data_IF_593396910779
#
_entry.id   IF_593396910779
#
_cell.length_a   1.000
_cell.length_b   1.000
_cell.length_c   1.000
_cell.angle_alpha   90.00
_cell.angle_beta   90.00
_cell.angle_gamma   90.00
#
_symmetry.space_group_name_H-M   'P 1'
#
loop_
_entity.id
_entity.type
_entity.pdbx_description
1 polymer ?
#
# COMPACT_ATOMS: atom_id res chain seq x y z
N UNK A 1 -17.40 -20.49 0.15
CA UNK A 1 -18.18 -19.48 0.70
C UNK A 1 -18.34 -18.78 0.24
N UNK A 2 -18.97 -18.05 -0.36
CA UNK A 2 -20.01 -17.00 -1.25
C UNK A 2 -19.38 -15.54 -0.95
N UNK A 3 -18.57 -14.70 -1.61
CA UNK A 3 -18.03 -13.57 -1.03
C UNK A 3 -20.01 -12.53 -1.57
N UNK A 4 -19.75 -11.72 -0.34
CA UNK A 4 -21.16 -10.72 -0.60
C UNK A 4 -20.44 -9.79 -1.49
N UNK A 5 -21.39 -9.27 -2.68
CA UNK A 5 -20.91 -7.65 -3.20
C UNK A 5 -21.23 -6.80 -2.25
N UNK A 6 -21.90 -6.60 -1.20
CA UNK A 6 -21.58 -6.06 -0.09
C UNK A 6 -20.59 -5.06 0.22
N UNK A 7 -19.91 -6.41 0.75
CA UNK A 7 -18.78 -6.58 1.56
C UNK A 7 -17.85 -5.77 0.55
N UNK A 8 -17.21 -5.65 -0.66
CA UNK A 8 -16.48 -5.42 -1.34
C UNK A 8 -17.18 -4.02 -1.92
N UNK A 9 -18.10 -3.72 -1.99
CA UNK A 9 -18.82 -2.32 -1.82
C UNK A 9 -18.90 -1.29 -0.68
N UNK A 10 -18.13 -2.46 0.51
CA UNK A 10 -18.74 -1.09 2.01
C UNK A 10 -18.02 0.36 1.71
N UNK A 11 -19.15 0.90 2.34
CA UNK A 11 -18.81 2.51 2.67
C UNK A 11 -19.03 3.24 3.55
N UNK A 12 -18.78 2.47 4.72
CA UNK A 12 -19.30 2.41 5.94
C UNK A 12 -18.09 1.72 7.23
N UNK A 13 -17.45 2.43 8.15
CA UNK A 13 -16.74 1.83 8.94
C UNK A 13 -16.95 0.46 9.69
N UNK A 14 -16.09 -0.60 9.52
CA UNK A 14 -15.92 -1.74 10.31
C UNK A 14 -16.29 -2.91 9.04
N UNK A 15 -15.99 -3.94 9.65
CA UNK A 15 -16.11 -4.94 8.87
C UNK A 15 -16.67 -6.57 9.69
N UNK A 16 -18.11 -6.84 8.82
CA UNK A 16 -18.86 -8.09 9.37
C UNK A 16 -18.82 -8.93 8.35
N UNK A 17 -17.81 -9.00 7.33
CA UNK A 17 -17.98 -10.01 6.18
C UNK A 17 -17.20 -11.37 6.68
N UNK A 18 -17.55 -12.86 5.88
CA UNK A 18 -17.12 -14.03 6.27
C UNK A 18 -15.64 -14.31 5.11
N UNK A 19 -15.37 -12.93 4.78
CA UNK A 19 -14.15 -12.73 4.22
C UNK A 19 -13.17 -12.72 4.69
N UNK A 20 -13.05 -12.35 6.63
CA UNK A 20 -12.04 -11.62 7.19
C UNK A 20 -11.78 -10.47 7.04
N UNK A 21 -12.41 -9.22 6.00
CA UNK A 21 -11.86 -8.42 5.33
C UNK A 21 -10.89 -8.27 4.10
N UNK A 22 -10.64 -9.60 3.92
CA UNK A 22 -9.74 -9.86 2.35
C UNK A 22 -9.51 -8.92 1.41
N UNK A 23 -11.61 -8.80 1.41
CA UNK A 23 -12.15 -8.00 0.01
C UNK A 23 -13.10 -6.82 0.30
N UNK A 24 -13.07 -5.88 1.24
CA UNK A 24 -13.67 -5.25 2.17
C UNK A 24 -13.32 -4.28 1.45
N UNK A 25 -14.37 -3.24 0.96
CA UNK A 25 -14.20 -1.73 0.41
C UNK A 25 -13.52 -1.37 -1.15
N UNK A 26 -12.57 -2.45 -1.36
CA UNK A 26 -11.49 -2.41 -2.52
C UNK A 26 -12.71 -1.98 -3.93
N UNK A 27 -13.25 -3.48 -3.97
CA UNK A 27 -13.92 -3.09 -5.46
C UNK A 27 -15.21 -1.88 -5.55
N UNK A 28 -15.99 -1.12 -4.69
CA UNK A 28 -16.61 0.08 -4.69
C UNK A 28 -15.75 1.19 -5.07
N UNK A 29 -14.90 0.84 -4.32
CA UNK A 29 -13.77 2.13 -4.51
C UNK A 29 -12.99 2.28 -5.73
N UNK A 30 -12.39 0.80 -6.45
CA UNK A 30 -12.05 0.92 -8.02
C UNK A 30 -13.42 1.78 -8.72
N UNK A 31 -14.64 0.69 -8.76
CA UNK A 31 -15.69 1.29 -9.38
C UNK A 31 -16.30 2.36 -9.33
N UNK A 32 -15.70 3.20 -8.40
CA UNK A 32 -16.39 4.38 -8.43
C UNK A 32 -14.58 5.42 -9.02
N UNK A 33 -13.49 4.84 -9.04
CA UNK A 33 -12.82 5.87 -9.56
C UNK A 33 -12.99 5.00 -11.20
N UNK A 34 -12.99 4.30 -11.77
CA UNK A 34 -13.24 4.04 -13.08
C UNK A 34 -14.83 4.62 -13.48
N UNK A 35 -15.57 5.33 -12.84
CA UNK A 35 -16.77 6.47 -13.40
C UNK A 35 -16.55 7.38 -14.08
N UNK A 36 -17.53 8.05 -13.75
CA UNK A 36 -17.75 9.35 -14.45
C UNK A 36 -16.74 10.82 -13.29
N UNK A 37 -16.21 11.62 -13.85
CA UNK A 37 -15.42 12.64 -12.80
C UNK A 37 -16.90 12.91 -11.77
N UNK A 38 -18.06 13.63 -12.53
CA UNK A 38 -19.46 13.53 -12.00
C UNK A 38 -19.47 12.62 -10.59
N UNK A 39 -19.64 11.17 -10.88
CA UNK A 39 -19.58 10.29 -9.91
C UNK A 39 -18.39 10.17 -8.70
N UNK A 40 -17.29 10.35 -9.12
CA UNK A 40 -16.46 10.74 -7.92
C UNK A 40 -16.40 12.00 -7.26
N UNK A 41 -16.61 13.15 -8.03
CA UNK A 41 -17.06 14.55 -7.37
C UNK A 41 -18.34 13.96 -6.43
N UNK A 42 -19.48 13.17 -6.62
CA UNK A 42 -20.74 13.02 -6.14
C UNK A 42 -19.79 12.50 -4.83
N UNK A 43 -19.39 11.12 -5.08
CA UNK A 43 -18.64 10.52 -3.50
C UNK A 43 -17.44 11.52 -2.10
N UNK A 44 -16.84 12.39 -2.94
CA UNK A 44 -15.93 13.37 -2.42
C UNK A 44 -17.34 13.82 -1.66
N UNK A 45 -18.23 14.53 -2.18
CA UNK A 45 -19.21 15.38 -1.67
C UNK A 45 -19.53 14.92 -0.49
N UNK A 46 -20.65 13.17 -1.07
CA UNK A 46 -21.12 12.36 0.06
C UNK A 46 -20.33 12.34 1.54
N UNK A 47 -18.71 12.18 1.75
CA UNK A 47 -17.88 12.02 2.54
C UNK A 47 -17.73 13.49 3.06
N UNK A 48 -17.60 14.28 2.72
CA UNK A 48 -18.03 16.09 3.44
C UNK A 48 -18.93 16.64 4.01
N UNK A 49 -20.41 15.58 3.38
CA UNK A 49 -21.47 15.76 3.92
C UNK A 49 -21.42 14.76 5.55
N UNK A 50 -20.39 13.60 5.35
CA UNK A 50 -20.94 12.87 6.64
C UNK A 50 -19.82 13.63 7.77
N UNK A 51 -18.65 14.29 7.47
CA UNK A 51 -18.62 15.16 8.02
C UNK A 51 -18.52 16.10 8.44
N UNK A 52 -19.60 16.79 8.11
CA UNK A 52 -20.56 17.94 8.30
C UNK A 52 -21.51 17.23 9.46
N UNK A 53 -22.30 16.35 8.75
CA UNK A 53 -23.83 16.22 9.59
C UNK A 53 -23.24 15.23 10.79
N UNK A 54 -22.58 13.96 10.73
CA UNK A 54 -21.55 13.37 11.59
C UNK A 54 -23.59 12.26 11.86
N UNK A 55 -23.21 11.32 10.65
CA UNK A 55 -24.44 10.34 10.46
C UNK A 55 -24.28 9.60 11.78
N UNK A 56 -25.33 9.01 12.44
CA UNK A 56 -25.28 8.62 13.68
C UNK A 56 -24.53 7.04 13.85
N UNK A 57 -23.70 6.78 14.78
CA UNK A 57 -22.54 5.33 14.63
C UNK A 57 -21.12 5.73 13.92
N UNK A 58 -20.86 6.79 13.42
CA UNK A 58 -19.81 7.49 12.93
C UNK A 58 -19.00 8.40 13.98
N UNK A 59 -17.76 8.05 14.06
CA UNK A 59 -17.20 8.77 15.03
C UNK A 59 -16.47 10.03 14.27
N UNK A 60 -15.98 10.86 14.86
CA UNK A 60 -15.37 12.26 14.06
C UNK A 60 -14.15 11.40 13.14
N UNK A 61 -13.13 10.63 14.22
CA UNK A 61 -12.24 10.19 13.73
C UNK A 61 -12.67 9.33 12.01
N UNK A 62 -13.71 8.49 12.28
CA UNK A 62 -13.29 7.85 11.34
C UNK A 62 -14.73 8.82 9.69
N UNK A 63 -15.21 10.08 10.35
CA UNK A 63 -15.49 10.91 9.05
C UNK A 63 -14.09 11.53 8.77
N UNK A 64 -13.01 11.87 9.20
CA UNK A 64 -11.81 12.41 8.94
C UNK A 64 -11.22 11.58 8.11
N UNK A 65 -10.98 10.26 8.14
CA UNK A 65 -10.33 8.99 7.17
C UNK A 65 -11.75 8.73 5.91
N UNK A 66 -12.78 8.60 6.19
CA UNK A 66 -13.71 9.08 5.09
C UNK A 66 -13.43 9.79 4.14
N UNK A 67 -12.80 11.28 4.54
CA UNK A 67 -12.97 12.25 3.58
C UNK A 67 -11.89 11.78 2.70
N UNK A 68 -10.42 11.40 3.41
CA UNK A 68 -9.27 11.09 3.21
C UNK A 68 -9.53 10.13 1.92
N UNK A 69 -10.27 9.34 1.77
CA UNK A 69 -10.45 7.92 1.50
C UNK A 69 -11.10 8.32 0.15
N UNK A 70 -12.09 9.44 0.29
CA UNK A 70 -12.51 9.79 -0.72
C UNK A 70 -11.57 10.82 -2.01
N UNK A 71 -10.23 11.09 -1.33
CA UNK A 71 -9.00 12.16 -1.87
C UNK A 71 -8.36 11.07 -2.48
N UNK A 72 -8.43 9.79 -1.88
CA UNK A 72 -7.42 8.88 -2.71
C UNK A 72 -8.46 8.27 -3.65
N UNK A 73 -9.63 8.35 -3.58
CA UNK A 73 -10.57 7.39 -4.76
C UNK A 73 -10.42 8.51 -6.40
N UNK A 74 -10.40 9.83 -5.60
CA UNK A 74 -9.93 10.85 -6.66
C UNK A 74 -8.59 10.68 -7.46
N UNK A 75 -7.75 10.35 -6.43
CA UNK A 75 -6.15 10.20 -7.08
C UNK A 75 -6.64 8.74 -8.07
N UNK A 76 -6.61 7.48 -7.69
CA UNK A 76 -6.94 6.24 -8.64
C UNK A 76 -7.98 7.48 -10.00
N UNK A 77 -9.06 8.00 -9.47
CA UNK A 77 -9.81 8.23 -10.66
C UNK A 77 -8.40 9.03 -12.09
N UNK A 78 -7.49 10.10 -11.53
CA UNK A 78 -6.56 10.64 -12.31
C UNK A 78 -5.22 9.71 -12.80
N UNK A 79 -5.41 8.80 -11.98
CA UNK A 79 -4.06 7.91 -12.08
C UNK A 79 -4.47 6.37 -12.52
N UNK A 80 -5.08 6.42 -13.67
CA UNK A 80 -5.02 5.00 -14.36
C UNK A 80 -4.31 3.97 -14.19
N UNK A 81 -2.67 4.19 -14.32
CA UNK A 81 -1.49 3.18 -13.92
C UNK A 81 -1.84 2.61 -12.76
N UNK A 82 -1.45 3.43 -11.57
CA UNK A 82 -1.97 3.05 -10.28
C UNK A 82 -3.31 2.42 -10.19
N UNK A 83 -4.26 2.99 -10.66
CA UNK A 83 -5.84 1.99 -10.31
C UNK A 83 -5.14 0.49 -11.38
N UNK A 84 -4.97 0.70 -12.24
CA UNK A 84 -4.90 -0.89 -12.90
C UNK A 84 -4.18 -1.98 -12.02
N UNK A 85 -2.89 -0.83 -11.69
CA UNK A 85 -2.07 -1.69 -11.00
C UNK A 85 -2.98 -2.54 -9.75
N UNK A 86 -3.09 -1.63 -8.72
CA UNK A 86 -3.86 -1.50 -7.45
C UNK A 86 -4.92 -3.02 -7.41
N UNK A 87 -5.64 -2.92 -8.76
CA UNK A 87 -6.91 -3.61 -8.78
C UNK A 87 -6.81 -5.01 -9.39
N UNK A 88 -5.50 -5.23 -10.26
CA UNK A 88 -5.20 -6.47 -11.01
C UNK A 88 -4.08 -7.20 -9.23
N UNK A 89 -3.76 -6.33 -8.77
CA UNK A 89 -3.26 -7.17 -7.33
C UNK A 89 -4.13 -7.56 -6.47
N UNK A 90 -5.28 -6.76 -6.12
CA UNK A 90 -6.21 -7.00 -5.36
C UNK A 90 -7.46 -8.15 -6.34
N UNK A 91 -7.06 -8.25 -7.09
CA UNK A 91 -7.76 -9.30 -7.80
C UNK A 91 -7.43 -10.39 -8.00
N UNK A 92 -6.19 -10.68 -8.12
CA UNK A 92 -5.17 -11.56 -7.83
C UNK A 92 -4.98 -12.13 -6.52
N UNK A 93 -4.44 -11.59 -5.67
CA UNK A 93 -4.54 -11.86 -4.47
C UNK A 93 -5.57 -12.06 -3.75
N UNK A 94 -6.89 -11.53 -3.74
CA UNK A 94 -7.80 -11.98 -2.39
C UNK A 94 -9.05 -11.91 -3.10
N UNK A 95 -9.49 -11.21 -4.48
CA UNK A 95 -10.66 -11.82 -5.14
C UNK A 95 -10.91 -13.26 -5.43
N UNK A 96 -12.04 -13.51 -4.68
CA UNK A 96 -12.37 -15.35 -4.88
C UNK A 96 -13.39 -15.25 -6.27
N UNK A 97 -12.96 -14.97 -6.93
CA UNK A 97 -14.08 -14.63 -8.51
C UNK A 97 -14.43 -16.58 -8.70
N UNK A 98 -15.65 -16.90 -8.82
CA UNK A 98 -15.78 -18.56 -9.07
C UNK A 98 -15.18 -18.70 -11.10
N UNK A 99 -14.42 -20.00 -10.95
CA UNK A 99 -14.31 -20.23 -12.28
C UNK A 99 -12.75 -19.44 -12.76
N UNK A 100 -12.21 -18.23 -12.32
CA UNK A 100 -10.86 -17.69 -12.53
C UNK A 100 -9.95 -18.62 -11.25
N UNK A 101 -9.01 -19.11 -12.24
CA UNK A 101 -7.91 -19.84 -12.26
C UNK A 101 -6.75 -19.14 -11.15
N UNK A 102 -6.90 -18.07 -11.85
CA UNK A 102 -5.51 -16.82 -11.15
C UNK A 102 -5.91 -15.64 -10.62
N UNK A 103 -7.37 -15.72 -9.66
CA UNK A 103 -7.59 -14.67 -8.87
C UNK A 103 -7.63 -14.75 -7.56
N UNK A 104 -7.62 -14.26 -6.20
CA UNK A 104 -7.76 -15.06 -4.72
C UNK A 104 -6.78 -15.92 -4.78
N UNK A 105 -5.60 -16.06 -5.24
CA UNK A 105 -4.54 -16.86 -5.01
C UNK A 105 -4.18 -16.98 -3.66
N UNK A 106 -3.85 -15.88 -2.80
CA UNK A 106 -3.62 -15.91 -1.11
C UNK A 106 -4.80 -16.66 -0.07
N UNK A 107 -5.68 -16.44 -0.51
CA UNK A 107 -6.88 -16.63 -0.01
C UNK A 107 -7.07 -18.70 -0.28
N UNK A 108 -7.06 -18.79 -1.68
CA UNK A 108 -7.25 -20.61 -1.87
C UNK A 108 -5.95 -20.63 -1.54
N UNK A 109 -4.61 -20.36 -1.51
CA UNK A 109 -3.12 -21.04 -0.90
C UNK A 109 -3.67 -21.45 0.52
N UNK A 110 -3.97 -20.29 1.23
CA UNK A 110 -4.59 -20.03 2.57
C UNK A 110 -5.59 -21.44 3.05
N UNK A 111 -6.64 -21.38 2.01
CA UNK A 111 -7.64 -22.31 2.50
C UNK A 111 -7.58 -23.64 2.12
N UNK A 112 -6.04 -24.08 1.06
CA UNK A 112 -5.83 -25.54 0.75
C UNK A 112 -4.55 -25.84 2.31
N UNK A 113 -4.02 -24.53 2.54
CA UNK A 113 -3.14 -25.22 3.77
C UNK A 113 -3.46 -25.57 5.19
N UNK A 114 -4.67 -24.64 5.38
CA UNK A 114 -5.28 -24.66 6.80
C UNK A 114 -6.78 -25.55 6.66
N UNK A 115 -7.47 -25.71 5.47
CA UNK A 115 -8.33 -26.77 4.92
C UNK A 115 -9.57 -25.85 6.14
N UNK A 116 -10.68 -26.89 5.65
CA UNK A 116 -11.99 -25.85 6.24
C UNK A 116 -12.49 -25.24 7.22
N UNK A 117 -12.49 -25.97 8.04
CA UNK A 117 -12.34 -25.45 9.50
C UNK A 117 -11.37 -24.26 10.64
N UNK A 118 -9.91 -24.13 9.40
CA UNK A 118 -9.10 -23.60 10.44
C UNK A 118 -9.25 -22.03 9.49
N UNK A 119 -9.69 -22.22 8.07
CA UNK A 119 -10.13 -21.24 7.69
C UNK A 119 -10.84 -20.42 8.02
N UNK A 120 -12.26 -20.76 8.39
CA UNK A 120 -13.21 -20.37 8.82
C UNK A 120 -12.56 -19.60 10.26
N UNK A 121 -11.95 -20.38 11.27
CA UNK A 121 -11.72 -20.02 12.86
C UNK A 121 -10.95 -18.83 11.96
N UNK A 122 -9.59 -18.81 11.42
CA UNK A 122 -9.15 -17.76 11.02
C UNK A 122 -9.21 -16.83 10.49
N UNK A 123 -10.27 -16.67 9.47
CA UNK A 123 -11.75 -15.82 9.04
C UNK A 123 -12.18 -14.85 9.88
N UNK A 124 -12.37 -15.41 11.10
CA UNK A 124 -13.39 -14.69 12.33
C UNK A 124 -12.38 -13.61 13.48
N UNK A 125 -10.84 -14.61 13.27
CA UNK A 125 -10.23 -13.67 14.03
C UNK A 125 -9.38 -12.42 13.05
N UNK A 126 -9.34 -12.90 12.01
CA UNK A 126 -8.74 -12.35 10.98
C UNK A 126 -9.42 -10.72 10.86
N UNK A 127 -10.83 -11.05 10.90
CA UNK A 127 -12.02 -9.43 10.89
C UNK A 127 -11.68 -9.23 11.99
N UNK A 128 -11.29 -9.11 13.87
CA UNK A 128 -11.07 -8.66 14.57
C UNK A 128 -10.26 -8.45 14.80
N UNK A 129 -8.69 -8.82 13.85
CA UNK A 129 -7.24 -8.28 14.12
C UNK A 129 -7.10 -7.09 12.97
N UNK A 130 -8.16 -6.60 11.80
CA UNK A 130 -7.35 -6.00 11.01
C UNK A 130 -6.87 -6.85 10.20
N UNK A 131 -6.09 -8.13 10.03
CA UNK A 131 -5.27 -8.93 9.88
C UNK A 131 -4.81 -8.22 8.43
N UNK A 132 -5.80 -8.24 7.22
CA UNK A 132 -5.35 -8.16 5.96
C UNK A 132 -4.66 -6.84 5.87
N UNK A 133 -5.36 -5.59 6.30
CA UNK A 133 -4.47 -4.33 6.08
C UNK A 133 -3.91 -4.12 7.21
N UNK A 134 -3.38 -4.81 8.39
CA UNK A 134 -2.50 -4.70 8.75
C UNK A 134 -1.03 -5.25 8.16
N UNK A 135 -1.54 -6.97 7.88
CA UNK A 135 -0.19 -7.49 6.53
C UNK A 135 0.28 -6.16 5.60
N UNK A 136 -0.29 -5.70 4.86
CA UNK A 136 -0.43 -4.91 3.36
C UNK A 136 0.41 -3.62 4.37
N UNK A 137 0.11 -3.09 5.50
CA UNK A 137 0.74 -2.06 6.40
C UNK A 137 1.49 -2.53 6.42
N UNK A 138 2.47 -3.52 7.17
CA UNK A 138 3.84 -4.51 7.86
C UNK A 138 4.76 -4.55 6.58
N UNK A 139 4.03 -5.46 5.09
CA UNK A 139 4.62 -5.42 4.36
C UNK A 139 5.27 -3.93 3.62
N UNK A 140 4.20 -3.35 3.53
CA UNK A 140 4.79 -1.68 3.12
C UNK A 140 5.84 -0.80 3.97
N UNK A 141 6.29 -1.08 5.38
CA UNK A 141 7.45 -0.50 6.16
C UNK A 141 8.45 -1.61 6.02
N UNK A 142 8.06 -2.67 5.37
CA UNK A 142 9.44 -3.85 5.45
C UNK A 142 9.73 -3.70 4.23
N UNK A 143 9.31 -3.75 3.37
CA UNK A 143 10.24 -2.62 2.06
C UNK A 143 10.25 -1.18 2.30
N UNK A 144 10.23 -0.55 2.49
CA UNK A 144 10.84 1.08 2.98
C UNK A 144 11.73 0.31 3.86
N UNK A 145 11.89 -0.32 4.91
CA UNK A 145 13.06 -0.06 5.81
C UNK A 145 14.12 -1.25 4.68
N UNK A 146 13.71 -2.01 3.34
CA UNK A 146 14.76 -2.62 3.05
C UNK A 146 15.82 -1.70 1.94
N UNK A 147 14.27 -0.39 1.50
CA UNK A 147 15.19 0.65 0.60
C UNK A 147 16.52 1.45 1.40
N UNK A 148 16.13 1.72 2.95
CA UNK A 148 17.15 2.21 3.94
C UNK A 148 18.18 1.60 4.13
N UNK A 149 17.73 0.10 4.20
CA UNK A 149 19.16 -0.50 4.79
C UNK A 149 20.04 -1.11 3.21
N UNK A 150 19.56 -0.80 2.11
CA UNK A 150 19.75 -1.37 0.91
C UNK A 150 20.93 0.08 0.65
N UNK A 151 20.23 1.43 0.53
CA UNK A 151 20.92 2.66 0.64
C UNK A 151 22.27 2.92 2.30
N UNK A 152 22.01 2.14 3.09
CA UNK A 152 23.13 1.88 3.81
C UNK A 152 24.12 1.14 3.77
N UNK A 153 24.02 -0.06 3.07
CA UNK A 153 24.88 -0.74 2.72
C UNK A 153 25.90 -0.17 1.39
N UNK A 154 25.14 0.14 0.16
CA UNK A 154 25.82 1.24 -0.60
C UNK A 154 26.96 2.47 0.40
N UNK A 155 26.28 3.13 0.59
CA UNK A 155 27.11 4.02 1.85
C UNK A 155 28.27 3.74 2.41
N UNK A 156 28.04 2.33 2.89
CA UNK A 156 29.25 1.80 3.77
C UNK A 156 30.08 0.78 2.41
N UNK A 157 30.03 0.51 1.46
CA UNK A 157 30.78 0.23 0.34
C UNK A 157 31.59 1.29 -0.23
N UNK A 158 30.97 2.48 -0.39
CA UNK A 158 31.48 3.81 -0.99
C UNK A 158 32.35 4.26 0.23
N UNK A 159 32.47 4.09 1.35
CA UNK A 159 33.14 4.86 2.45
C UNK A 159 34.45 3.80 2.43
N UNK A 160 34.48 2.63 2.44
CA UNK A 160 35.38 1.78 2.48
C UNK A 160 36.29 1.43 1.62
N UNK A 161 35.82 1.57 0.11
CA UNK A 161 36.26 1.70 -1.42
C UNK A 161 37.06 3.61 -1.03
N UNK A 162 36.57 4.02 -0.69
CA UNK A 162 37.40 5.73 -0.52
C UNK A 162 38.67 5.88 0.55
N UNK A 163 38.88 4.89 1.74
CA UNK A 163 39.00 5.04 2.73
C UNK A 163 40.77 4.13 2.16
N UNK A 164 40.24 3.05 1.48
CA UNK A 164 41.45 2.14 1.10
C UNK A 164 42.71 2.92 0.00
N UNK A 165 41.87 3.86 -0.79
CA UNK A 165 42.80 4.82 -2.10
C UNK A 165 44.03 5.65 -0.90
N UNK A 166 45.04 5.11 -1.16
CA UNK A 166 46.45 6.08 -0.73
C UNK A 166 46.09 6.88 -1.60
N UNK A 167 46.44 7.46 -2.44
CA UNK A 167 45.82 8.30 -3.32
C UNK A 167 44.63 9.18 -4.02
N UNK A 168 44.57 10.31 -3.75
CA UNK A 168 42.95 11.16 -3.56
C UNK A 168 42.37 10.70 -5.14
N UNK A 169 41.19 10.85 -5.26
CA UNK A 169 41.30 9.98 -6.19
C UNK A 169 40.89 11.43 -7.77
N UNK A 170 41.36 11.36 -8.81
CA UNK A 170 40.92 12.29 -9.81
C UNK A 170 39.61 13.47 -9.82
N UNK A 171 39.87 14.29 -10.03
CA UNK A 171 39.07 15.47 -9.86
C UNK A 171 38.03 14.96 -10.43
N UNK A 172 37.86 14.75 -11.82
CA UNK A 172 37.12 13.92 -13.07
C UNK A 172 35.88 13.06 -12.51
N UNK A 173 36.57 11.83 -11.89
CA UNK A 173 36.37 10.86 -11.42
C UNK A 173 35.34 11.41 -10.18
N UNK A 174 35.91 11.98 -8.93
CA UNK A 174 34.89 12.34 -8.11
C UNK A 174 33.71 13.30 -8.86
N UNK A 175 33.92 14.66 -9.53
CA UNK A 175 32.88 15.03 -9.98
C UNK A 175 31.77 14.20 -10.40
N UNK A 176 32.37 13.18 -11.55
CA UNK A 176 31.75 11.96 -12.27
C UNK A 176 30.47 10.74 -11.06
N UNK A 177 31.08 11.25 -9.57
CA UNK A 177 30.58 10.40 -8.50
C UNK A 177 30.67 8.44 -8.98
N UNK A 178 32.41 8.35 -9.65
CA UNK A 178 32.63 7.15 -10.21
C UNK A 178 32.30 6.22 -9.28
N UNK A 179 32.74 6.14 -7.90
CA UNK A 179 32.85 5.16 -6.91
C UNK A 179 30.98 4.78 -7.07
N UNK A 180 30.16 5.72 -6.48
CA UNK A 180 28.95 5.38 -5.97
C UNK A 180 28.54 4.80 -7.32
N UNK A 181 28.52 5.29 -8.30
CA UNK A 181 28.25 4.68 -9.99
C UNK A 181 28.33 3.15 -10.29
N UNK A 182 29.80 3.02 -9.74
CA UNK A 182 30.39 1.49 -9.48
C UNK A 182 29.61 0.52 -8.44
N UNK A 183 29.61 1.02 -7.43
CA UNK A 183 28.64 0.48 -6.33
C UNK A 183 27.60 0.13 -6.43
N UNK A 184 26.85 1.56 -7.21
CA UNK A 184 25.24 0.73 -7.75
C UNK A 184 25.36 -0.21 -8.71
N UNK A 185 26.24 0.05 -9.96
CA UNK A 185 26.31 -0.76 -11.32
C UNK A 185 26.85 -2.37 -10.91
N UNK A 186 27.58 -2.28 -9.67
CA UNK A 186 28.39 -3.43 -9.34
C UNK A 186 27.13 -4.49 -8.20
N UNK A 187 26.16 -3.51 -7.92
CA UNK A 187 24.69 -4.00 -7.06
C UNK A 187 24.19 -4.70 -7.80
N UNK A 188 23.64 -3.95 -9.15
CA UNK A 188 22.48 -3.85 -10.14
C UNK A 188 23.14 -4.98 -10.88
N UNK A 189 24.05 -4.94 -11.66
CA UNK A 189 24.46 -6.34 -12.26
C UNK A 189 24.50 -7.91 -11.71
N UNK A 190 25.82 -7.74 -10.66
CA UNK A 190 26.07 -8.74 -10.03
C UNK A 190 25.22 -9.61 -9.41
N UNK A 191 23.71 -8.60 -8.76
CA UNK A 191 23.33 -9.64 -7.90
C UNK A 191 22.09 -10.04 -9.02
N UNK A 192 21.85 -8.96 -10.21
CA UNK A 192 21.09 -9.81 -11.52
C UNK A 192 21.43 -11.17 -12.26
N UNK A 193 22.94 -11.08 -12.14
CA UNK A 193 23.72 -12.33 -12.73
C UNK A 193 23.66 -13.78 -11.61
N UNK A 194 23.64 -13.27 -10.67
CA UNK A 194 23.85 -14.49 -9.65
C UNK A 194 22.02 -14.98 -9.40
N UNK A 195 21.15 -14.06 -8.95
CA UNK A 195 19.42 -13.97 -9.41
C UNK A 195 18.82 -15.21 -10.81
N UNK A 196 19.56 -14.45 -11.74
CA UNK A 196 19.40 -15.02 -13.18
C UNK A 196 19.60 -16.73 -13.37
N UNK A 197 20.59 -16.96 -12.39
CA UNK A 197 21.04 -18.38 -12.22
C UNK A 197 20.17 -19.34 -11.35
N UNK A 198 19.50 -18.83 -10.37
CA UNK A 198 18.29 -18.97 -9.35
C UNK A 198 17.19 -19.31 -10.12
N UNK A 199 16.43 -20.50 -10.26
CA UNK A 199 15.29 -20.75 -10.83
C UNK A 199 14.04 -20.12 -10.56
N UNK A 200 13.72 -18.82 -10.19
CA UNK A 200 12.40 -17.83 -9.28
C UNK A 200 12.71 -16.26 -10.10
N UNK A 201 11.03 -16.08 -10.73
CA UNK A 201 10.53 -14.99 -11.44
C UNK A 201 11.13 -14.12 -11.15
N UNK A 202 11.48 -13.50 -12.85
CA UNK A 202 12.39 -12.23 -12.78
C UNK A 202 12.16 -10.92 -12.40
N UNK A 203 10.79 -10.69 -11.92
CA UNK A 203 9.86 -9.28 -11.77
C UNK A 203 10.48 -8.40 -10.42
N UNK A 204 10.23 -9.22 -9.70
CA UNK A 204 9.90 -9.19 -8.01
C UNK A 204 11.77 -8.82 -7.77
N UNK A 205 12.49 -10.07 -8.29
CA UNK A 205 14.28 -9.84 -7.88
C UNK A 205 14.31 -8.11 -8.76
N UNK A 206 14.34 -8.36 -9.53
CA UNK A 206 14.49 -7.13 -10.95
C UNK A 206 14.22 -5.86 -10.33
N UNK A 207 12.80 -5.60 -9.65
CA UNK A 207 12.50 -4.13 -8.86
C UNK A 207 13.48 -3.91 -7.87
N UNK A 208 13.54 -4.95 -7.00
CA UNK A 208 13.81 -4.57 -5.62
C UNK A 208 15.29 -4.23 -6.09
N UNK A 209 16.30 -4.83 -7.19
CA UNK A 209 17.65 -4.84 -7.94
C UNK A 209 17.85 -3.04 -7.76
N UNK A 210 16.46 -3.22 -8.63
CA UNK A 210 16.62 -1.80 -9.76
C UNK A 210 17.21 -0.90 -8.54
N UNK A 211 16.66 -0.46 -6.93
CA UNK A 211 16.33 0.77 -6.55
C UNK A 211 15.18 1.09 -6.07
N UNK A 212 14.26 1.15 -6.96
CA UNK A 212 12.69 1.71 -7.42
C UNK A 212 11.80 0.81 -6.51
N UNK A 213 11.48 1.28 -5.60
CA UNK A 213 10.40 0.02 -4.53
C UNK A 213 9.05 1.04 -4.51
N UNK A 214 8.77 2.03 -5.36
CA UNK A 214 7.93 2.83 -5.40
C UNK A 214 7.07 2.50 -6.05
N UNK A 215 6.88 1.89 -7.09
CA UNK A 215 6.26 0.58 -7.73
C UNK A 215 5.12 -0.36 -7.24
N UNK A 216 6.31 -0.97 -6.28
CA UNK A 216 5.91 -1.74 -5.24
C UNK A 216 4.66 -1.49 -4.10
N UNK A 217 5.40 -0.29 -3.55
CA UNK A 217 5.05 0.56 -2.33
C UNK A 217 3.56 1.19 -2.54
N UNK A 218 3.52 1.98 -3.84
CA UNK A 218 2.02 2.53 -3.69
C UNK A 218 0.58 1.97 -3.99
N UNK A 219 1.06 0.53 -4.90
CA UNK A 219 -0.51 -0.09 -5.25
C UNK A 219 -0.78 -1.19 -3.46
N UNK A 220 0.44 -1.32 -2.97
CA UNK A 220 0.06 -1.87 -1.62
C UNK A 220 -0.78 -1.13 -0.62
N UNK A 221 0.25 0.56 -0.65
CA UNK A 221 -0.52 1.09 0.47
C UNK A 221 -1.80 1.58 0.31
N UNK A 222 -2.14 1.77 -0.98
CA UNK A 222 -3.92 2.35 -1.83
C UNK A 222 -4.52 0.90 -1.39
N UNK A 223 -4.50 -0.52 -1.60
CA UNK A 223 -4.75 -1.58 -0.57
C UNK A 223 -5.11 -1.60 0.49
N UNK A 224 -4.07 -1.52 1.23
CA UNK A 224 -4.32 -1.25 2.97
C UNK A 224 -5.07 0.24 3.29
N UNK A 225 -5.36 0.92 2.98
CA UNK A 225 -5.96 2.20 2.67
C UNK A 225 -7.25 2.16 3.11
N UNK A 226 -7.80 1.13 1.19
CA UNK A 226 -9.25 0.96 0.65
C UNK A 226 -9.43 -0.05 1.65
N UNK A 227 -8.86 -1.19 2.10
CA UNK A 227 -9.11 -2.33 2.26
C UNK A 227 -9.40 -2.15 4.09
N UNK A 228 -9.07 -1.18 4.71
CA UNK A 228 -9.44 -0.48 6.15
C UNK A 228 -10.49 0.99 6.30
N UNK A 229 -11.54 0.63 6.44
CA UNK A 229 -12.54 1.68 6.38
C UNK A 229 -12.49 2.25 6.93
N UNK A 230 -11.99 2.26 8.31
CA UNK A 230 -12.03 2.41 10.07
C UNK A 230 -10.26 2.49 10.18
N UNK A 231 -9.54 3.02 9.65
CA UNK A 231 -8.31 3.46 10.02
C UNK A 231 -7.75 4.52 11.54
N UNK A 232 -9.37 4.34 12.18
CA UNK A 232 -9.27 5.67 13.34
C UNK A 232 -8.78 4.45 14.44
N UNK A 233 -9.25 3.00 14.81
CA UNK A 233 -8.27 2.57 15.56
C UNK A 233 -7.14 1.86 14.90
N UNK A 234 -6.50 2.19 13.87
CA UNK A 234 -5.27 1.09 13.11
C UNK A 234 -4.50 2.03 12.95
N UNK A 235 -3.16 2.10 13.44
CA UNK A 235 -1.80 3.14 13.97
C UNK A 235 -1.13 2.77 12.55
N UNK A 236 -0.84 1.38 12.50
CA UNK A 236 -0.25 0.82 11.61
C UNK A 236 0.14 1.20 9.94
N UNK A 237 -1.61 1.28 9.83
CA UNK A 237 -2.20 1.83 8.51
C UNK A 237 -2.37 3.34 8.49
N UNK A 238 -2.19 3.60 9.41
CA UNK A 238 -1.97 5.73 9.97
C UNK A 238 -0.47 5.65 9.53
N UNK A 239 0.58 5.00 9.79
CA UNK A 239 1.58 5.52 9.61
C UNK A 239 2.42 4.86 8.86
N UNK A 240 2.26 3.62 7.98
CA UNK A 240 2.79 2.89 6.87
C UNK A 240 2.20 3.04 5.48
N UNK A 241 0.69 3.86 5.86
CA UNK A 241 0.46 3.89 4.42
C UNK A 241 -0.42 5.50 3.99
N UNK A 242 -1.10 5.84 5.07
CA UNK A 242 -1.95 7.29 5.28
C UNK A 242 -0.75 8.08 5.45
N UNK A 243 0.49 8.00 6.11
CA UNK A 243 1.16 9.47 6.16
C UNK A 243 1.94 9.50 4.23
N UNK A 244 2.40 8.35 4.08
CA UNK A 244 3.50 8.25 2.80
C UNK A 244 2.28 8.88 1.28
N UNK A 245 0.80 8.38 1.96
CA UNK A 245 0.09 8.72 0.73
C UNK A 245 -0.14 10.43 1.15
N UNK A 246 -0.41 10.94 2.47
CA UNK A 246 -0.59 12.33 2.32
C UNK A 246 0.56 13.38 1.93
N UNK A 247 1.61 12.92 2.38
CA UNK A 247 2.92 13.65 2.59
C UNK A 247 3.49 13.51 1.03
N UNK A 248 3.63 12.09 0.31
CA UNK A 248 4.45 11.99 -1.11
C UNK A 248 3.58 11.60 -1.77
N UNK A 249 2.20 11.03 -1.78
CA UNK A 249 1.69 10.78 -2.99
C UNK A 249 1.18 11.15 -3.65
N UNK A 250 0.99 11.49 -4.76
CA UNK A 250 0.47 12.03 -5.85
C UNK A 250 -1.61 12.01 -5.68
N UNK A 251 -2.12 11.37 -4.26
CA UNK A 251 -2.97 11.77 -3.75
C UNK A 251 -3.50 13.25 -3.81
N UNK A 252 -2.66 14.32 -3.49
CA UNK A 252 -3.38 15.76 -3.13
C UNK A 252 -4.31 16.03 -2.48
N UNK A 253 -4.22 15.09 -1.21
CA UNK A 253 -5.26 15.05 0.06
C UNK A 253 -5.32 16.75 0.28
N UNK A 254 -6.65 16.97 -0.17
CA UNK A 254 -7.14 18.47 0.04
C UNK A 254 -6.45 18.70 1.31
N UNK A 255 -6.01 20.20 1.70
CA UNK A 255 -5.58 20.88 2.72
C UNK A 255 -6.33 20.98 3.79
N UNK A 256 -8.21 21.22 3.95
CA UNK A 256 -8.59 20.88 4.68
C UNK A 256 -9.29 19.65 5.30
N UNK A 257 -8.91 18.30 4.30
CA UNK A 257 -8.75 16.83 4.87
C UNK A 257 -7.50 16.78 5.64
N UNK A 258 -6.53 16.77 5.25
CA UNK A 258 -4.96 17.28 6.26
C UNK A 258 -5.34 17.85 7.38
N UNK A 259 -5.56 18.96 7.37
CA UNK A 259 -5.99 19.64 8.93
C UNK A 259 -7.09 19.07 9.59
N UNK A 260 -8.11 18.67 9.29
CA UNK A 260 -9.00 17.48 10.09
C UNK A 260 -8.53 16.44 10.41
N UNK A 261 -7.32 15.36 9.35
CA UNK A 261 -6.46 14.06 10.11
C UNK A 261 -5.71 14.75 11.17
N UNK A 262 -4.79 15.91 11.05
CA UNK A 262 -4.05 16.87 12.42
C UNK A 262 -5.16 16.87 13.53
N UNK A 263 -6.35 17.63 13.53
CA UNK A 263 -6.62 17.58 14.40
C UNK A 263 -7.66 16.50 14.77
N UNK A 264 -8.22 15.42 14.39
CA UNK A 264 -8.32 14.20 15.00
C UNK A 264 -7.64 13.27 15.47
N UNK A 265 -6.07 13.25 15.05
CA UNK A 265 -4.98 12.34 15.13
C UNK A 265 -4.05 13.12 15.74
N UNK A 266 -3.81 13.62 16.84
CA UNK A 266 -2.51 14.30 17.27
C UNK A 266 -1.65 13.94 18.10
N UNK A 267 -1.77 12.23 18.23
CA UNK A 267 -0.46 11.63 19.04
C UNK A 267 0.04 11.39 17.43
N UNK A 268 -0.60 11.37 16.03
CA UNK A 268 0.04 11.05 14.71
C UNK A 268 0.83 12.43 14.30
N UNK A 269 1.98 12.50 14.77
CA UNK A 269 2.98 13.74 14.65
C UNK A 269 3.17 13.55 12.32
N UNK A 270 2.78 12.58 11.99
CA UNK A 270 2.62 12.75 10.39
C UNK A 270 1.67 13.18 9.59
N UNK A 271 0.60 13.27 10.86
CA UNK A 271 -0.63 14.28 9.91
C UNK A 271 -0.03 15.64 10.14
N UNK A 272 0.36 16.13 11.11
CA UNK A 272 0.98 17.44 11.17
C UNK A 272 2.03 18.39 10.23
#
# INVERSE_FOLDING_TARGET
MAHNSNCARARLPGCKCECGGAMHACQGAFEIADGTEKRVREYLAEQEGNWDTRPPGVTLKQAAIGCARADVVYWLYRDEALRRCARSADERAFEDAPGVSDSGLVLRGLSAHLGAQRMQAFQLWARSTHFWCELLAQIAHAITQYEQLRDRIFRMAEEALRLRSTEPLADELRCARAIEVAVWSAWRYLFEGIISTLDAGMSLRALLNSGDVAPLLWPIRVLAVLMCPDASGHPAVRRYCWDPIVRHGGAEVRQKVRERLTQMFPDDPWFA
#
